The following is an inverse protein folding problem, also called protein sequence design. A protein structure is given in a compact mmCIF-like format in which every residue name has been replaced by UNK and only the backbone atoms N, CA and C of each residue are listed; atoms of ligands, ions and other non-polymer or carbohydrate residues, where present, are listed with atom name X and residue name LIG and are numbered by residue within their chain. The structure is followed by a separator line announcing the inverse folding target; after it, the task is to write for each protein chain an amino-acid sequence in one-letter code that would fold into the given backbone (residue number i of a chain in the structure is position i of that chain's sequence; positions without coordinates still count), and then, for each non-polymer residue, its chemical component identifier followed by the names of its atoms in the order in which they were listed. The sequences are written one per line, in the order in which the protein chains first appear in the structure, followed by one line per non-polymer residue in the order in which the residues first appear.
data_IF_546995735009
#
_entry.id   IF_546995735009
#
_cell.length_a   1.000
_cell.length_b   1.000
_cell.length_c   1.000
_cell.angle_alpha   90.00
_cell.angle_beta   90.00
_cell.angle_gamma   90.00
#
_symmetry.space_group_name_H-M   'P 1'
#
loop_
_entity.id
_entity.type
_entity.pdbx_description
1 polymer ?
#
# COMPACT_ATOMS: atom_id res chain seq x y z
N UNK A 1 -59.67 -0.35 29.85
CA UNK A 1 -58.60 0.49 29.93
C UNK A 1 -58.75 2.11 29.35
N UNK A 2 -58.08 3.08 29.83
CA UNK A 2 -58.63 4.55 28.85
C UNK A 2 -57.80 5.11 28.07
N UNK A 3 -58.42 5.20 27.17
CA UNK A 3 -57.45 6.14 26.11
C UNK A 3 -55.94 6.45 26.66
N UNK A 4 -56.30 7.08 27.51
CA UNK A 4 -54.74 7.71 27.64
C UNK A 4 -53.28 6.70 28.22
N UNK A 5 -54.02 5.46 28.76
CA UNK A 5 -53.13 4.12 29.21
C UNK A 5 -52.74 3.54 27.50
N UNK A 6 -53.79 3.54 27.02
CA UNK A 6 -53.46 2.77 25.33
C UNK A 6 -52.59 3.75 24.76
N UNK A 7 -52.09 4.78 24.80
CA UNK A 7 -51.31 6.05 24.33
C UNK A 7 -50.42 5.97 25.08
N UNK A 8 -50.13 5.80 26.16
CA UNK A 8 -48.68 5.77 26.88
C UNK A 8 -48.31 4.48 26.53
N UNK A 9 -48.88 2.94 26.77
CA UNK A 9 -47.95 1.89 25.74
C UNK A 9 -47.62 2.25 24.83
N UNK A 10 -48.00 2.59 23.89
CA UNK A 10 -47.49 2.71 22.50
C UNK A 10 -46.61 3.93 22.56
N UNK A 11 -46.28 4.79 23.51
CA UNK A 11 -45.33 6.48 23.22
C UNK A 11 -44.35 5.35 24.11
N UNK A 12 -44.28 3.96 25.32
CA UNK A 12 -43.19 3.66 25.80
C UNK A 12 -42.39 2.06 24.94
N UNK A 13 -43.26 2.10 23.93
CA UNK A 13 -43.09 1.44 22.88
C UNK A 13 -42.05 1.70 21.35
N UNK A 14 -42.54 3.03 21.23
CA UNK A 14 -42.12 3.66 20.15
C UNK A 14 -43.04 3.61 18.88
N UNK A 15 -44.22 3.28 19.24
CA UNK A 15 -45.07 2.95 18.40
C UNK A 15 -46.40 3.78 18.18
N UNK A 16 -46.18 5.40 18.53
CA UNK A 16 -46.75 6.25 18.51
C UNK A 16 -46.20 7.59 17.04
N UNK A 17 -47.50 7.62 16.35
CA UNK A 17 -47.36 8.98 15.36
C UNK A 17 -47.60 10.22 16.30
N UNK A 18 -46.75 11.38 15.40
CA UNK A 18 -46.66 13.13 16.15
C UNK A 18 -47.98 13.34 16.40
N UNK A 19 -49.19 13.24 15.54
CA UNK A 19 -50.36 13.16 16.35
C UNK A 19 -51.10 12.91 17.44
N UNK A 20 -50.43 11.18 17.64
CA UNK A 20 -50.86 10.65 19.16
C UNK A 20 -49.99 11.36 19.98
N UNK A 21 -48.49 11.88 19.93
CA UNK A 21 -47.76 12.46 20.50
C UNK A 21 -48.52 13.52 21.54
N UNK A 22 -49.13 14.39 20.50
CA UNK A 22 -49.36 15.85 20.60
C UNK A 22 -50.70 15.63 21.40
N UNK A 23 -51.57 14.30 20.99
CA UNK A 23 -53.07 14.48 21.94
C UNK A 23 -52.56 14.06 23.30
N UNK A 24 -51.13 12.80 23.05
CA UNK A 24 -51.28 12.03 24.66
C UNK A 24 -50.33 13.56 25.48
N UNK A 25 -49.44 14.52 24.93
CA UNK A 25 -49.39 16.09 25.70
C UNK A 25 -50.63 16.72 26.49
N UNK A 26 -51.40 16.82 25.55
CA UNK A 26 -52.87 17.83 25.82
C UNK A 26 -53.22 17.11 26.79
N UNK A 27 -53.23 15.79 26.44
CA UNK A 27 -54.30 14.96 27.88
C UNK A 27 -53.58 15.20 29.30
N UNK A 28 -52.22 15.01 29.54
CA UNK A 28 -51.26 14.61 30.45
C UNK A 28 -51.20 16.35 30.71
N UNK A 29 -51.04 17.35 30.49
CA UNK A 29 -51.56 18.41 30.40
C UNK A 29 -53.09 19.06 31.09
N UNK A 30 -53.61 18.58 30.71
CA UNK A 30 -55.21 18.89 31.33
C UNK A 30 -55.45 18.13 32.20
N UNK A 31 -55.00 17.29 32.53
CA UNK A 31 -54.87 16.61 33.93
C UNK A 31 -54.70 16.55 35.85
N UNK A 32 -55.74 16.81 36.31
CA UNK A 32 -55.30 17.63 37.51
C UNK A 32 -54.32 16.65 38.04
N UNK A 33 -54.13 15.52 38.04
CA UNK A 33 -53.76 14.41 38.65
C UNK A 33 -51.64 14.66 38.37
N UNK A 34 -51.39 14.55 39.14
CA UNK A 34 -49.39 14.92 39.64
C UNK A 34 -49.08 13.15 39.23
N UNK A 35 -48.62 13.27 37.88
CA UNK A 35 -48.35 11.51 37.42
C UNK A 35 -46.47 12.18 37.15
N UNK A 36 -46.13 10.84 37.57
CA UNK A 36 -44.08 10.83 36.86
C UNK A 36 -43.99 11.34 35.16
N UNK A 37 -45.27 11.27 34.32
CA UNK A 37 -44.71 11.28 32.80
C UNK A 37 -45.44 12.57 32.45
N UNK A 38 -46.25 13.58 33.30
CA UNK A 38 -46.42 14.84 33.69
C UNK A 38 -44.93 15.85 34.03
N UNK A 39 -44.80 15.39 35.15
CA UNK A 39 -42.91 15.87 35.30
C UNK A 39 -42.19 15.90 34.04
N UNK A 40 -42.13 14.96 33.75
CA UNK A 40 -40.95 14.40 32.94
C UNK A 40 -41.40 15.07 31.33
N UNK A 41 -42.77 15.78 31.19
CA UNK A 41 -43.26 16.39 29.52
C UNK A 41 -42.98 18.00 29.97
N UNK A 42 -43.85 18.57 31.06
CA UNK A 42 -43.30 19.79 31.75
C UNK A 42 -41.33 19.99 31.97
N UNK A 43 -40.73 19.09 31.80
CA UNK A 43 -39.11 19.38 32.11
C UNK A 43 -38.60 19.57 30.99
N UNK A 44 -38.98 19.06 30.00
CA UNK A 44 -38.86 18.94 28.51
C UNK A 44 -38.99 19.80 28.21
N UNK A 45 -40.44 19.98 28.14
CA UNK A 45 -41.05 21.79 27.78
C UNK A 45 -40.73 23.04 28.30
N UNK A 46 -39.46 22.75 29.11
CA UNK A 46 -39.31 23.85 29.57
C UNK A 46 -38.12 24.03 29.68
N UNK A 47 -37.03 23.02 29.15
CA UNK A 47 -35.72 23.38 29.59
C UNK A 47 -35.10 22.74 27.77
N UNK A 48 -35.85 22.93 26.76
CA UNK A 48 -36.35 23.03 25.49
C UNK A 48 -35.40 24.02 25.08
N UNK A 49 -34.36 24.74 26.11
CA UNK A 49 -33.09 25.70 25.12
C UNK A 49 -32.24 24.83 24.53
N UNK A 50 -32.12 24.71 23.75
CA UNK A 50 -31.18 24.98 22.45
C UNK A 50 -29.82 26.10 22.45
N UNK A 51 -28.36 25.44 22.66
CA UNK A 51 -28.14 26.74 22.88
C UNK A 51 -27.62 27.30 21.20
N UNK A 52 -27.77 28.93 21.10
CA UNK A 52 -27.62 29.04 19.41
C UNK A 52 -26.38 28.68 19.19
N UNK A 53 -25.77 28.27 17.90
CA UNK A 53 -24.92 27.66 17.37
C UNK A 53 -24.68 26.22 17.50
N UNK A 54 -25.39 24.95 17.93
CA UNK A 54 -24.69 23.89 18.64
C UNK A 54 -25.11 22.90 17.18
N UNK A 55 -25.87 23.07 16.21
CA UNK A 55 -25.65 22.91 14.98
C UNK A 55 -24.72 23.17 14.12
N UNK A 56 -24.31 24.42 13.98
CA UNK A 56 -23.17 24.31 13.12
C UNK A 56 -21.75 23.84 13.98
N UNK A 57 -21.35 23.70 15.42
CA UNK A 57 -20.62 23.49 16.13
C UNK A 57 -20.66 21.64 15.67
N UNK A 58 -21.42 21.11 15.82
CA UNK A 58 -21.45 19.75 15.53
C UNK A 58 -21.58 19.29 14.01
N UNK A 59 -21.38 19.97 13.07
CA UNK A 59 -21.80 19.61 11.67
C UNK A 59 -20.13 20.40 11.47
N UNK A 60 -19.74 21.45 11.89
CA UNK A 60 -18.23 21.29 11.64
C UNK A 60 -17.05 20.94 12.04
N UNK A 61 -17.02 19.74 13.33
CA UNK A 61 -16.44 19.04 13.80
C UNK A 61 -16.73 17.54 12.48
N UNK A 62 -17.56 17.39 12.36
CA UNK A 62 -17.91 16.59 11.33
C UNK A 62 -17.38 16.57 9.66
N UNK A 63 -17.46 17.82 9.31
CA UNK A 63 -16.53 18.33 8.24
C UNK A 63 -15.14 18.01 8.29
N UNK A 64 -14.74 18.61 9.70
CA UNK A 64 -13.08 18.55 9.52
C UNK A 64 -12.49 17.22 9.94
N UNK A 65 -13.19 16.35 10.69
CA UNK A 65 -12.70 14.99 10.17
C UNK A 65 -12.68 14.09 8.94
N UNK A 66 -13.83 14.86 8.17
CA UNK A 66 -14.22 13.98 6.43
C UNK A 66 -12.46 14.90 5.92
N UNK A 67 -12.68 16.17 5.99
CA UNK A 67 -11.33 16.93 5.01
C UNK A 67 -10.16 16.10 5.24
N UNK A 68 -9.62 15.85 7.03
CA UNK A 68 -8.44 15.48 7.76
C UNK A 68 -8.08 13.93 6.50
N UNK A 69 -9.31 13.42 6.77
CA UNK A 69 -8.74 11.97 6.34
C UNK A 69 -8.71 11.77 4.73
N UNK A 70 -9.73 12.40 4.12
CA UNK A 70 -9.22 13.24 2.03
C UNK A 70 -7.84 13.25 1.89
N UNK A 71 -7.43 14.13 2.65
CA UNK A 71 -5.71 15.08 2.55
C UNK A 71 -5.31 13.67 2.53
N UNK A 72 -4.69 13.44 4.11
CA UNK A 72 -4.11 11.73 4.16
C UNK A 72 -4.25 10.93 2.54
N UNK A 73 -4.92 10.46 2.57
CA UNK A 73 -5.34 9.58 1.24
C UNK A 73 -4.58 9.88 0.13
N UNK A 74 -4.99 11.36 -0.20
CA UNK A 74 -4.62 11.76 -1.44
C UNK A 74 -2.86 12.23 -1.50
N UNK A 75 -2.00 12.38 -0.59
CA UNK A 75 -0.80 12.44 -0.12
C UNK A 75 -0.10 11.60 -0.32
N UNK A 76 -0.74 9.90 0.46
CA UNK A 76 -0.01 8.86 -0.18
C UNK A 76 -0.05 8.30 -0.95
N UNK A 77 -1.54 8.48 -2.10
CA UNK A 77 -1.49 7.94 -3.48
C UNK A 77 -0.35 9.11 -4.33
N UNK A 78 -0.34 9.95 -3.93
CA UNK A 78 0.66 11.17 -4.84
C UNK A 78 2.28 10.68 -4.90
N UNK A 79 2.42 10.23 -2.96
CA UNK A 79 3.99 9.66 -3.12
C UNK A 79 4.26 8.06 -3.63
N UNK A 80 3.16 7.32 -3.32
CA UNK A 80 3.06 5.84 -4.32
C UNK A 80 3.26 6.03 -5.93
N UNK A 81 2.56 6.80 -6.60
CA UNK A 81 2.91 7.34 -7.94
C UNK A 81 4.45 7.96 -8.05
N UNK A 82 5.08 8.74 -7.80
CA UNK A 82 6.18 9.53 -7.60
C UNK A 82 6.91 8.49 -7.64
N UNK A 83 6.73 7.71 -6.36
CA UNK A 83 7.89 5.98 -5.97
C UNK A 83 7.65 5.22 -7.57
N UNK A 84 6.76 4.88 -7.89
CA UNK A 84 6.64 4.04 -8.86
C UNK A 84 7.13 4.47 -10.18
N UNK A 85 7.34 6.14 -10.40
CA UNK A 85 7.76 6.36 -11.41
C UNK A 85 9.67 5.91 -11.49
N UNK A 86 10.01 6.44 -10.27
CA UNK A 86 11.56 6.40 -10.25
C UNK A 86 12.05 4.87 -9.94
N UNK A 87 10.77 4.02 -9.76
CA UNK A 87 11.17 2.70 -9.67
C UNK A 87 11.31 2.03 -11.39
N UNK A 88 10.31 2.28 -11.95
CA UNK A 88 10.33 2.02 -13.40
C UNK A 88 11.85 2.78 -14.42
N UNK A 89 11.75 4.28 -13.89
CA UNK A 89 13.18 4.57 -14.39
C UNK A 89 14.55 3.86 -14.09
N UNK A 90 14.56 3.47 -12.93
CA UNK A 90 15.37 2.76 -12.42
C UNK A 90 15.55 1.63 -12.95
N UNK A 91 14.73 0.38 -13.22
CA UNK A 91 14.60 -1.02 -13.51
C UNK A 91 14.85 -1.11 -14.83
N UNK A 92 14.67 0.30 -15.73
CA UNK A 92 15.16 0.52 -17.29
C UNK A 92 16.50 0.74 -17.54
N UNK A 93 17.16 1.47 -16.05
CA UNK A 93 18.22 1.94 -16.35
C UNK A 93 19.05 0.60 -15.95
N UNK A 94 19.48 -0.16 -15.05
CA UNK A 94 19.72 -1.36 -14.57
C UNK A 94 19.92 -2.07 -15.98
N UNK A 95 18.53 -2.84 -16.26
CA UNK A 95 18.72 -3.39 -17.50
C UNK A 95 19.64 -3.01 -18.77
N UNK A 96 19.64 -1.66 -19.05
CA UNK A 96 20.38 -1.15 -19.76
C UNK A 96 22.08 -1.09 -19.67
N UNK A 97 22.13 -1.25 -18.69
CA UNK A 97 23.70 -1.37 -17.94
C UNK A 97 23.89 -2.83 -17.80
N UNK A 98 23.11 -3.86 -17.65
CA UNK A 98 23.42 -5.36 -17.12
C UNK A 98 23.73 -5.42 -18.88
N UNK A 99 22.76 -5.31 -20.00
CA UNK A 99 22.83 -5.94 -21.57
C UNK A 99 24.24 -5.12 -22.26
N UNK A 100 24.94 -4.13 -21.43
CA UNK A 100 25.98 -3.66 -22.00
C UNK A 100 27.04 -4.34 -21.64
N UNK A 101 27.39 -4.39 -20.06
CA UNK A 101 28.44 -5.95 -19.49
C UNK A 101 28.12 -6.64 -19.89
N UNK A 102 27.32 -7.62 -20.64
CA UNK A 102 26.81 -8.85 -21.19
C UNK A 102 27.63 -8.98 -22.49
N UNK A 103 27.12 -7.72 -23.34
CA UNK A 103 27.96 -7.22 -24.73
C UNK A 103 29.29 -7.36 -24.75
N UNK A 104 29.59 -6.49 -23.51
CA UNK A 104 31.33 -6.29 -23.26
C UNK A 104 32.16 -7.62 -23.40
N UNK A 105 31.42 -8.87 -22.30
CA UNK A 105 31.82 -10.32 -21.79
C UNK A 105 31.71 -11.08 -22.93
N UNK A 106 31.06 -10.70 -23.92
CA UNK A 106 31.00 -11.76 -25.01
C UNK A 106 32.31 -11.19 -25.85
N UNK A 107 31.97 -9.98 -26.76
CA UNK A 107 33.02 -9.58 -27.08
C UNK A 107 34.47 -9.83 -26.85
N UNK A 108 34.89 -10.30 -25.72
CA UNK A 108 35.99 -10.00 -24.80
C UNK A 108 36.49 -11.81 -25.19
N UNK A 109 35.21 -12.25 -24.79
CA UNK A 109 35.48 -13.93 -24.73
C UNK A 109 35.88 -14.23 -26.17
N UNK A 110 35.27 -13.65 -27.59
CA UNK A 110 35.36 -14.02 -29.10
C UNK A 110 36.90 -13.67 -29.28
N UNK A 111 37.22 -12.09 -28.52
CA UNK A 111 38.61 -11.68 -28.67
C UNK A 111 39.53 -12.77 -28.34
N UNK A 112 39.30 -13.27 -27.12
CA UNK A 112 40.27 -14.41 -26.51
C UNK A 112 40.65 -15.54 -27.34
N UNK A 113 39.37 -16.42 -27.88
CA UNK A 113 39.33 -17.23 -28.17
C UNK A 113 40.05 -17.28 -30.31
N UNK A 114 39.71 -15.62 -30.61
CA UNK A 114 40.69 -15.26 -31.86
C UNK A 114 41.92 -14.89 -31.87
N UNK A 115 42.38 -14.64 -30.50
CA UNK A 115 43.82 -14.30 -30.09
C UNK A 115 44.67 -16.33 -29.62
N UNK A 116 43.60 -16.89 -29.28
CA UNK A 116 44.34 -18.15 -29.17
C UNK A 116 44.70 -19.11 -30.38
N UNK A 117 43.54 -18.59 -31.03
CA UNK A 117 43.58 -19.45 -31.96
C UNK A 117 44.95 -19.00 -33.25
N UNK A 118 45.14 -17.71 -33.29
CA UNK A 118 46.20 -17.03 -34.17
C UNK A 118 47.37 -17.38 -33.18
N UNK A 119 47.32 -17.42 -31.92
CA UNK A 119 48.45 -18.20 -31.43
C UNK A 119 48.89 -19.63 -31.23
N UNK A 120 47.66 -20.37 -31.77
CA UNK A 120 48.23 -21.71 -32.35
C UNK A 120 49.18 -21.86 -33.65
N UNK A 121 48.19 -20.77 -34.49
CA UNK A 121 48.99 -20.84 -35.60
C UNK A 121 50.26 -20.29 -35.77
N UNK A 122 50.59 -19.58 -35.04
CA UNK A 122 52.29 -18.80 -34.85
C UNK A 122 52.91 -19.63 -34.19
N UNK A 123 52.80 -20.59 -33.11
CA UNK A 123 53.30 -21.28 -32.86
C UNK A 123 54.33 -22.00 -33.56
N UNK A 124 56.01 -22.50 -33.39
CA UNK A 124 56.30 -23.56 -34.56
C UNK A 124 55.77 -24.73 -34.41
N UNK A 125 55.61 -25.27 -35.28
CA UNK A 125 56.03 -26.98 -35.18
C UNK A 125 56.85 -27.32 -34.32
N UNK A 126 56.35 -28.17 -33.52
CA UNK A 126 57.11 -28.49 -32.68
C UNK A 126 58.16 -29.06 -33.18
N UNK A 127 59.27 -29.00 -32.98
CA UNK A 127 60.74 -29.79 -34.11
C UNK A 127 60.16 -31.46 -33.18
N UNK A 128 59.99 -32.18 -33.75
CA UNK A 128 59.99 -33.20 -33.34
C UNK A 128 61.37 -33.66 -32.58
N UNK A 129 61.40 -33.94 -31.48
CA UNK A 129 63.35 -34.07 -30.58
C UNK A 129 63.97 -34.43 -31.07
N UNK A 130 64.55 -33.25 -31.90
CA UNK A 130 65.84 -34.16 -33.05
C UNK A 130 66.37 -34.49 -32.11
N UNK A 131 67.13 -36.14 -31.70
CA UNK A 131 67.27 -36.97 -31.24
C UNK A 131 68.83 -36.70 -31.24
N UNK A 132 69.80 -35.78 -30.56
CA UNK A 132 71.34 -35.24 -30.90
C UNK A 132 71.81 -36.43 -30.53
N UNK A 133 72.33 -37.40 -31.76
CA UNK A 133 73.47 -37.86 -31.02
C UNK A 133 74.55 -37.38 -31.23
N UNK A 134 75.52 -37.09 -30.59
CA UNK A 134 76.31 -36.53 -30.53
C UNK A 134 77.61 -37.47 -30.61
N UNK A 135 77.76 -38.08 -30.70
CA UNK A 135 78.75 -38.96 -31.09
C UNK A 135 78.63 -40.62 -31.38
N UNK A 136 79.07 -41.49 -32.38
CA UNK A 136 78.59 -43.31 -32.90
C UNK A 136 80.06 -43.63 -32.97
N UNK A 137 80.11 -44.46 -32.30
CA UNK A 137 81.07 -45.05 -32.68
C UNK A 137 80.49 -46.84 -32.13
N UNK A 138 81.79 -48.12 -32.81
CA UNK A 138 81.54 -49.38 -33.19
C UNK A 138 80.63 -49.95 -31.76
N UNK A 139 80.89 -49.34 -30.54
CA UNK A 139 80.80 -50.32 -28.97
C UNK A 139 79.96 -49.42 -28.09
N UNK A 140 79.20 -48.09 -28.43
CA UNK A 140 78.51 -47.73 -27.31
C UNK A 140 77.89 -46.55 -27.90
N UNK A 141 76.55 -46.00 -27.64
CA UNK A 141 75.52 -44.87 -27.94
C UNK A 141 75.35 -44.40 -26.54
N UNK A 142 75.49 -42.96 -26.48
CA UNK A 142 75.36 -42.19 -25.15
C UNK A 142 73.80 -41.21 -25.67
N UNK A 143 72.70 -41.40 -25.22
CA UNK A 143 72.12 -40.69 -25.40
C UNK A 143 71.63 -39.99 -24.28
N UNK A 144 71.07 -38.96 -24.63
CA UNK A 144 71.43 -37.19 -23.26
C UNK A 144 69.22 -37.50 -23.54
N UNK A 145 68.58 -37.24 -22.46
CA UNK A 145 67.27 -36.86 -22.42
C UNK A 145 67.44 -35.56 -22.03
#
# INVERSE_FOLDING_TARGET
MTKQNSLFEKYYKGETSLEEEQELRELVRGSDEKSAEKDVFDYFDNEAFLPEGLEEDLLSVVVEIQKQKKSIRIRLYSAISAAAVILIVLAVFLDARKTKKTQMADNFFVMEQALFQVSESLQPPQEPEEMLVLWVDDEVEIIIN
#
